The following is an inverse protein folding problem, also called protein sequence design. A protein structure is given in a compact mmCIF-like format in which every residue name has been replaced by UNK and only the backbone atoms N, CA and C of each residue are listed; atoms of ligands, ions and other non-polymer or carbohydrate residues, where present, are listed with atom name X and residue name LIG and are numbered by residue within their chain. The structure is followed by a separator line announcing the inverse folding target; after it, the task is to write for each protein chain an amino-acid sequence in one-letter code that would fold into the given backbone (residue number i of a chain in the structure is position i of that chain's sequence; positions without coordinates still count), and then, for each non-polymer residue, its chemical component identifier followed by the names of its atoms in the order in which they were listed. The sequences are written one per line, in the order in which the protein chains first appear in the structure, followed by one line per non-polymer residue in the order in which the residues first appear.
data_IF_174785914877
#
_entry.id   IF_174785914877
#
_cell.length_a   1.000
_cell.length_b   1.000
_cell.length_c   1.000
_cell.angle_alpha   90.00
_cell.angle_beta   90.00
_cell.angle_gamma   90.00
#
_symmetry.space_group_name_H-M   'P 1'
#
loop_
_entity.id
_entity.type
_entity.pdbx_description
1 polymer ?
#
# COMPACT_ATOMS: atom_id res chain seq x y z
N UNK A 1 1.56 15.79 -14.76
CA UNK A 1 0.56 15.02 -14.96
C UNK A 1 1.40 13.78 -16.03
N UNK A 2 1.27 12.79 -15.38
CA UNK A 2 1.44 11.41 -16.46
C UNK A 2 0.15 10.36 -16.26
N UNK A 3 -0.41 10.43 -17.77
CA UNK A 3 -1.36 9.06 -17.89
C UNK A 3 -1.00 7.86 -18.32
N UNK A 4 -1.28 6.85 -17.15
CA UNK A 4 -0.52 5.36 -17.45
C UNK A 4 -1.42 4.32 -17.46
N UNK A 5 -1.27 3.35 -18.14
CA UNK A 5 -2.13 1.92 -17.75
C UNK A 5 -1.72 1.36 -16.62
N UNK A 6 -2.81 0.76 -15.98
CA UNK A 6 -2.89 -0.68 -14.76
C UNK A 6 -1.55 -1.38 -15.26
N UNK A 7 -1.54 -1.71 -16.14
CA UNK A 7 -0.04 -2.34 -16.32
C UNK A 7 1.39 -1.75 -16.41
N UNK A 8 1.16 -0.57 -16.44
CA UNK A 8 2.32 0.22 -16.31
C UNK A 8 2.68 0.03 -14.89
N UNK A 9 2.00 1.18 -14.28
CA UNK A 9 1.68 1.31 -12.89
C UNK A 9 2.08 0.25 -12.42
N UNK A 10 1.72 -0.76 -12.60
CA UNK A 10 2.04 -2.57 -12.21
C UNK A 10 3.30 -2.72 -11.71
N UNK A 11 4.26 -2.81 -13.49
CA UNK A 11 5.58 -2.41 -13.72
C UNK A 11 6.59 -1.38 -12.14
N UNK A 12 5.81 -0.46 -12.37
CA UNK A 12 6.54 0.44 -11.78
C UNK A 12 6.68 -0.03 -9.93
N UNK A 13 5.24 -1.02 -9.17
CA UNK A 13 5.69 -1.14 -8.29
C UNK A 13 6.67 -2.89 -8.57
N UNK A 14 6.58 -3.40 -9.16
CA UNK A 14 7.31 -4.51 -9.10
C UNK A 14 8.47 -4.64 -9.62
N UNK A 15 9.44 -3.27 -10.27
CA UNK A 15 10.34 -2.91 -10.28
C UNK A 15 11.36 -2.66 -8.66
N UNK A 16 10.33 -1.40 -8.29
CA UNK A 16 10.46 -1.08 -6.92
C UNK A 16 10.59 -2.51 -5.81
N UNK A 17 9.62 -2.81 -5.90
CA UNK A 17 9.44 -4.25 -4.75
C UNK A 17 9.02 -5.94 -5.04
N UNK A 18 9.93 -6.34 -5.52
CA UNK A 18 9.97 -7.63 -6.18
C UNK A 18 8.40 -8.19 -5.40
N UNK A 19 8.23 -8.07 -3.70
CA UNK A 19 7.41 -8.61 -3.02
C UNK A 19 6.16 -7.92 -3.29
N UNK A 20 5.80 -7.18 -4.01
CA UNK A 20 5.01 -6.50 -3.83
C UNK A 20 3.24 -7.28 -4.22
N UNK A 21 2.20 -7.31 -3.58
CA UNK A 21 0.99 -7.98 -3.65
C UNK A 21 0.70 -7.34 -4.67
N UNK A 22 0.77 -6.16 -5.22
CA UNK A 22 -0.21 -5.61 -6.31
C UNK A 22 -0.07 -6.14 -7.46
N UNK A 23 -1.63 -6.21 -8.34
CA UNK A 23 -1.60 -6.78 -9.26
C UNK A 23 -2.04 -6.00 -10.04
N UNK A 24 -2.09 -5.70 -11.93
CA UNK A 24 -2.63 -4.97 -12.42
C UNK A 24 -4.04 -5.03 -12.46
N UNK A 25 -5.12 -5.84 -12.06
CA UNK A 25 -6.60 -5.68 -11.72
C UNK A 25 -6.52 -5.14 -10.20
N UNK A 26 -5.72 -4.76 -9.34
CA UNK A 26 -5.82 -3.98 -8.30
C UNK A 26 -5.69 -2.94 -8.44
N UNK A 27 -4.31 -2.57 -9.15
CA UNK A 27 -4.60 -1.56 -9.94
C UNK A 27 -5.43 -0.37 -10.57
N UNK A 28 -6.10 -1.15 -11.54
CA UNK A 28 -7.42 -0.69 -11.92
C UNK A 28 -8.89 -0.30 -11.10
N UNK A 29 -8.72 -1.65 -9.91
CA UNK A 29 -10.01 -1.31 -9.03
C UNK A 29 -9.63 -0.15 -8.05
N UNK A 30 -8.54 0.15 -7.65
CA UNK A 30 -8.25 1.31 -6.53
C UNK A 30 -8.29 2.64 -7.09
N UNK A 31 -7.85 2.46 -8.60
CA UNK A 31 -8.15 3.62 -9.36
C UNK A 31 -10.00 3.99 -9.48
N UNK A 32 -10.80 3.23 -10.04
CA UNK A 32 -12.08 2.86 -10.12
C UNK A 32 -12.70 3.39 -8.95
N UNK A 33 -12.43 2.65 -8.06
CA UNK A 33 -13.26 2.90 -6.49
C UNK A 33 -12.82 4.23 -5.82
N UNK A 34 -11.54 4.21 -5.87
CA UNK A 34 -11.18 5.82 -4.94
C UNK A 34 -11.19 6.92 -5.90
N UNK A 35 -12.06 7.04 -7.35
CA UNK A 35 -12.20 8.38 -7.88
C UNK A 35 -10.86 8.72 -7.87
N UNK A 36 -10.00 8.25 -8.53
CA UNK A 36 -8.66 8.52 -8.66
C UNK A 36 -8.79 9.50 -10.99
N UNK A 37 -8.11 10.33 -11.18
CA UNK A 37 -8.47 10.77 -12.17
C UNK A 37 -8.07 9.59 -13.41
N UNK A 38 -9.17 9.25 -14.39
CA UNK A 38 -8.31 8.30 -15.05
C UNK A 38 -9.52 9.10 -16.39
N UNK A 39 -8.94 8.46 -17.84
CA UNK A 39 -9.70 8.52 -18.87
C UNK A 39 -9.74 7.57 -19.49
N UNK A 40 -11.04 6.79 -19.97
CA UNK A 40 -11.19 5.83 -21.55
C UNK A 40 -10.35 6.27 -22.91
N UNK A 41 -9.91 5.26 -23.30
CA UNK A 41 -9.08 5.45 -24.81
C UNK A 41 -9.07 4.47 -25.38
N UNK A 42 -10.29 4.31 -26.11
CA UNK A 42 -9.90 2.98 -27.33
C UNK A 42 -10.40 1.44 -25.96
N UNK A 43 -10.84 1.89 -25.29
CA UNK A 43 -11.00 0.66 -24.36
C UNK A 43 -10.06 0.27 -23.40
N UNK A 44 -8.95 1.39 -23.65
CA UNK A 44 -7.96 1.38 -22.65
C UNK A 44 -8.35 2.63 -21.22
N UNK A 45 -7.95 2.06 -20.44
CA UNK A 45 -8.06 3.25 -19.18
C UNK A 45 -6.65 3.98 -18.56
N UNK A 46 -6.84 5.48 -18.93
CA UNK A 46 -5.09 5.60 -18.76
C UNK A 46 -5.79 6.40 -17.48
N UNK A 47 -4.74 6.09 -16.34
CA UNK A 47 -4.63 6.49 -15.23
C UNK A 47 -4.06 7.39 -14.49
N UNK A 48 -4.06 8.67 -13.81
CA UNK A 48 -3.46 9.47 -13.51
C UNK A 48 -2.19 9.38 -12.35
N UNK A 49 -0.94 9.25 -12.59
CA UNK A 49 -0.25 8.39 -11.67
C UNK A 49 0.08 9.00 -10.86
N UNK A 50 0.05 10.54 -10.17
CA UNK A 50 0.27 11.25 -9.40
C UNK A 50 -0.86 11.01 -8.79
N UNK A 51 -2.00 10.96 -9.02
CA UNK A 51 -3.08 11.31 -8.73
C UNK A 51 -2.67 9.72 -7.59
N UNK A 52 -2.76 8.70 -8.16
CA UNK A 52 -2.82 7.20 -7.91
C UNK A 52 -1.89 7.04 -6.66
N UNK A 53 -0.93 7.75 -6.96
CA UNK A 53 0.43 7.51 -6.13
C UNK A 53 0.15 8.30 -4.83
N UNK A 54 -0.24 9.27 -5.02
CA UNK A 54 -0.89 10.10 -3.67
C UNK A 54 -1.33 9.84 -2.54
N UNK A 55 -2.63 8.68 -3.55
CA UNK A 55 -3.50 8.21 -2.96
C UNK A 55 -3.30 7.15 -2.21
N UNK A 56 -2.39 6.37 -2.85
CA UNK A 56 -2.02 4.79 -2.02
C UNK A 56 -0.71 5.51 -1.31
N UNK A 57 -0.34 6.66 -0.92
CA UNK A 57 0.88 7.20 -0.13
C UNK A 57 0.16 8.43 0.47
N UNK A 58 -1.02 8.53 1.02
CA UNK A 58 -1.42 9.84 1.13
C UNK A 58 -0.52 10.76 2.13
N UNK A 59 0.15 10.50 3.09
CA UNK A 59 0.90 11.42 3.94
C UNK A 59 2.28 11.48 3.59
N UNK A 60 2.68 11.08 2.32
CA UNK A 60 3.71 11.53 1.27
C UNK A 60 3.98 12.98 1.30
N UNK A 61 4.90 13.53 2.28
CA UNK A 61 4.94 15.04 2.14
C UNK A 61 5.91 15.42 0.87
N UNK A 62 6.77 14.76 0.38
CA UNK A 62 7.62 14.98 -0.52
C UNK A 62 6.99 15.59 -2.08
N UNK A 63 6.94 16.44 -2.12
CA UNK A 63 6.71 17.01 -3.19
C UNK A 63 6.53 16.18 -4.81
N UNK A 64 7.88 16.24 -4.80
CA UNK A 64 8.81 16.39 -5.83
C UNK A 64 9.14 14.62 -6.81
N UNK A 65 8.93 13.93 -6.12
CA UNK A 65 9.09 12.08 -6.45
C UNK A 65 7.90 11.71 -5.95
N UNK A 66 7.61 10.52 -6.79
CA UNK A 66 6.84 9.38 -6.39
C UNK A 66 7.54 8.22 -5.56
N UNK A 67 6.93 8.47 -4.53
CA UNK A 67 7.14 7.00 -3.31
C UNK A 67 6.89 6.16 -3.35
N UNK A 68 7.34 4.91 -4.24
CA UNK A 68 6.45 3.90 -4.37
C UNK A 68 6.27 3.40 -2.95
N UNK A 69 5.19 2.63 -2.73
CA UNK A 69 5.16 1.80 -1.22
C UNK A 69 5.26 0.69 -1.34
N UNK A 70 6.01 0.17 -0.32
CA UNK A 70 5.83 -2.13 -0.15
C UNK A 70 4.45 -1.60 0.14
N UNK A 71 3.38 -2.63 -0.52
CA UNK A 71 2.50 -3.20 -0.48
C UNK A 71 1.77 -4.63 0.14
N UNK A 72 1.55 -4.80 1.27
CA UNK A 72 1.37 -6.19 1.55
C UNK A 72 -0.04 -6.49 2.05
N UNK A 73 -0.12 -7.98 2.24
CA UNK A 73 -1.62 -8.08 2.92
C UNK A 73 -0.78 -8.22 4.66
N UNK A 74 -1.96 -7.91 5.44
CA UNK A 74 -1.94 -8.16 6.80
C UNK A 74 -1.11 -8.95 7.27
N UNK A 75 -1.25 -10.43 6.85
CA UNK A 75 -0.37 -11.30 7.21
C UNK A 75 0.81 -11.32 7.01
N UNK A 76 1.53 -11.11 5.63
CA UNK A 76 2.75 -10.75 4.90
C UNK A 76 3.30 -9.23 5.95
N UNK A 77 2.29 -8.33 6.32
CA UNK A 77 2.59 -7.03 7.60
C UNK A 77 3.67 -7.77 8.74
N UNK A 78 3.14 -8.38 9.04
CA UNK A 78 3.08 -9.51 10.49
C UNK A 78 4.37 -10.26 10.51
N UNK A 79 4.66 -10.51 9.22
CA UNK A 79 5.89 -11.82 8.81
C UNK A 79 6.83 -10.73 8.60
N UNK A 80 6.72 -9.43 7.59
CA UNK A 80 8.08 -8.97 7.36
C UNK A 80 8.30 -8.02 8.87
N UNK A 81 7.23 -8.09 9.72
CA UNK A 81 7.72 -7.02 10.94
C UNK A 81 8.58 -8.13 11.34
N UNK A 82 8.46 -9.54 11.86
CA UNK A 82 8.46 -10.48 12.71
C UNK A 82 10.06 -11.15 12.41
N UNK A 83 10.33 -10.91 10.57
CA UNK A 83 11.69 -11.22 10.00
C UNK A 83 12.38 -10.21 10.57
N UNK A 84 12.01 -9.12 10.67
CA UNK A 84 13.31 -8.12 10.94
C UNK A 84 13.11 -7.81 12.49
N UNK A 85 13.00 -8.42 13.10
CA UNK A 85 13.17 -8.22 14.82
C UNK A 85 14.15 -8.05 15.42
N UNK A 86 14.81 -7.17 15.91
CA UNK A 86 15.57 -7.12 16.94
C UNK A 86 15.95 -7.89 18.51
N UNK A 87 16.91 -7.74 18.93
CA UNK A 87 16.96 -8.50 20.22
C UNK A 87 16.57 -7.42 21.37
N UNK A 88 14.89 -8.13 21.95
CA UNK A 88 14.42 -6.97 22.60
C UNK A 88 12.88 -6.81 21.95
N UNK A 89 12.82 -6.95 20.71
CA UNK A 89 11.53 -6.56 19.73
C UNK A 89 9.95 -7.64 20.02
N UNK A 90 9.13 -7.18 20.65
CA UNK A 90 8.22 -7.94 20.18
C UNK A 90 7.75 -8.95 19.36
N UNK A 91 7.14 -9.93 19.74
CA UNK A 91 6.47 -10.79 18.35
C UNK A 91 5.10 -10.12 17.94
N UNK A 92 4.67 -9.38 16.65
CA UNK A 92 3.63 -9.30 16.76
C UNK A 92 2.36 -10.10 15.34
N UNK A 93 1.38 -10.22 16.29
CA UNK A 93 0.51 -10.54 15.40
C UNK A 93 -0.36 -10.64 14.34
N UNK A 94 -1.16 -10.79 13.08
CA UNK A 94 -1.51 -10.48 12.14
C UNK A 94 -3.23 -10.07 12.78
N UNK A 95 -3.44 -10.64 13.89
CA UNK A 95 -4.53 -10.19 13.98
C UNK A 95 -4.34 -8.37 14.51
N UNK A 96 -3.33 -8.52 16.16
CA UNK A 96 -2.90 -7.23 16.19
C UNK A 96 -3.04 -6.11 15.34
N UNK A 97 -2.46 -6.29 14.01
CA UNK A 97 -2.34 -5.28 12.75
C UNK A 97 -3.57 -5.00 12.25
N UNK A 98 -4.56 -5.96 12.27
CA UNK A 98 -5.76 -6.24 11.67
C UNK A 98 -6.48 -5.02 12.57
N UNK A 99 -6.81 -5.50 13.85
CA UNK A 99 -7.01 -4.81 14.97
C UNK A 99 -6.91 -2.78 15.31
N UNK A 100 -5.99 -2.75 14.95
CA UNK A 100 -5.44 -1.74 14.95
C UNK A 100 -5.76 -1.03 13.09
N UNK A 101 -5.57 -1.48 12.12
CA UNK A 101 -5.89 -0.76 11.15
C UNK A 101 -7.63 -0.80 10.99
N UNK A 102 -8.41 -1.62 11.92
CA UNK A 102 -10.04 -0.69 11.61
C UNK A 102 -10.05 0.23 12.34
N UNK A 103 -9.81 1.04 12.68
CA UNK A 103 -9.40 2.00 13.49
C UNK A 103 -8.82 3.24 13.40
N UNK A 104 -7.50 2.99 12.88
CA UNK A 104 -6.56 3.55 11.83
C UNK A 104 -7.33 4.20 10.52
N UNK A 105 -7.13 5.76 10.30
CA UNK A 105 -7.13 6.58 9.14
C UNK A 105 -5.76 7.06 8.47
N UNK A 106 -4.87 6.64 9.00
CA UNK A 106 -3.58 7.12 8.22
C UNK A 106 -2.53 6.70 7.62
N UNK A 107 -2.97 4.72 7.52
CA UNK A 107 -2.27 4.39 6.69
C UNK A 107 -3.06 3.45 5.39
N UNK A 108 -2.51 3.94 4.49
CA UNK A 108 -3.34 3.59 3.27
C UNK A 108 -3.71 1.82 3.43
N UNK A 109 -5.50 1.40 2.98
CA UNK A 109 -5.44 -0.05 2.70
C UNK A 109 -6.12 0.12 2.45
N UNK A 110 -6.80 -0.90 1.44
CA UNK A 110 -7.52 -0.85 0.48
C UNK A 110 -7.99 -3.10 0.34
N UNK A 111 -9.69 -3.12 0.77
CA UNK A 111 -9.71 -4.66 0.86
C UNK A 111 -10.04 -5.07 -0.61
N UNK A 112 -9.67 -6.31 -0.77
CA UNK A 112 -10.11 -6.83 -2.24
C UNK A 112 -10.85 -8.21 -1.55
N UNK A 113 -11.97 -8.54 -1.99
CA UNK A 113 -12.09 -10.06 -1.09
C UNK A 113 -11.90 -9.97 0.02
N UNK A 114 -11.41 -11.09 0.50
CA UNK A 114 -11.19 -11.24 2.12
C UNK A 114 -9.64 -10.73 2.65
N UNK A 115 -8.68 -10.10 1.74
CA UNK A 115 -7.86 -9.69 1.77
C UNK A 115 -7.48 -8.20 1.91
N UNK A 116 -6.33 -7.82 2.65
CA UNK A 116 -6.35 -6.25 2.63
C UNK A 116 -5.41 -6.04 1.84
N UNK A 117 -4.70 -4.88 1.23
CA UNK A 117 -3.44 -4.70 0.59
C UNK A 117 -3.26 -3.37 1.51
N UNK A 118 -2.30 -3.58 2.38
CA UNK A 118 -1.49 -2.62 3.42
C UNK A 118 -0.25 -1.49 2.72
N UNK A 119 -0.16 -0.35 2.79
CA UNK A 119 0.97 0.13 2.98
C UNK A 119 1.73 -0.19 3.94
N UNK A 120 2.76 -0.81 3.80
CA UNK A 120 3.55 -1.31 5.08
C UNK A 120 4.66 -0.09 5.37
N UNK A 121 4.67 0.65 4.46
CA UNK A 121 6.22 1.77 5.07
C UNK A 121 5.28 2.76 6.00
N UNK A 122 3.81 2.97 5.68
CA UNK A 122 2.95 3.63 6.28
C UNK A 122 2.31 2.96 7.48
N UNK A 123 2.38 2.03 7.59
CA UNK A 123 2.30 0.72 8.88
C UNK A 123 3.40 0.62 9.36
N UNK A 124 4.63 0.88 9.41
CA UNK A 124 5.22 0.58 10.10
C UNK A 124 5.86 1.33 11.64
N UNK A 125 5.95 2.71 11.70
CA UNK A 125 6.14 3.73 12.47
C UNK A 125 5.03 3.22 13.73
N UNK A 126 3.39 2.90 13.28
CA UNK A 126 2.61 2.12 14.38
C UNK A 126 3.28 1.17 14.58
N UNK A 127 3.45 -0.07 14.26
CA UNK A 127 3.96 -0.96 14.35
C UNK A 127 5.49 -0.91 15.43
N UNK A 128 5.94 -0.09 15.41
CA UNK A 128 7.01 0.29 16.23
C UNK A 128 6.52 0.89 17.69
N UNK A 129 5.71 2.00 17.13
CA UNK A 129 4.84 1.82 18.63
C UNK A 129 3.85 1.09 19.36
N UNK A 130 3.39 0.05 18.68
CA UNK A 130 2.68 -1.54 19.21
C UNK A 130 4.20 -1.88 19.98
N UNK A 131 5.39 -1.67 19.54
CA UNK A 131 6.32 -2.63 20.05
C UNK A 131 6.74 -1.98 21.61
N UNK A 132 6.62 -0.70 21.46
CA UNK A 132 6.90 -0.39 22.57
C UNK A 132 6.03 -0.33 24.07
N UNK A 133 4.96 -0.82 23.83
CA UNK A 133 4.08 -1.43 24.82
C UNK A 133 4.06 -2.06 25.35
N UNK A 134 3.86 -2.34 26.82
CA UNK A 134 3.82 -3.78 27.68
C UNK A 134 2.69 -3.77 27.53
#
# INVERSE_FOLDING_TARGET
MKYMTSGDIHRMFKQEDEGTIIRRNNVRRIALENGIKNTLTQNIILIDSKDFFDKVNPYNLQEHEYKIPKLRCIKDCAREWNKHRKTGDRFIHADEIRDFLKTDSTVFKYKFGNKWIVNYDQLLPHLKRINRRE
#
